data_IF_422450863206
#
_entry.id   IF_422450863206
#
_cell.length_a   1.000
_cell.length_b   1.000
_cell.length_c   1.000
_cell.angle_alpha   90.00
_cell.angle_beta   90.00
_cell.angle_gamma   90.00
#
_symmetry.space_group_name_H-M   'P 1'
#
loop_
_entity.id
_entity.type
_entity.pdbx_description
1 polymer ?
#
# COMPACT_ATOMS: atom_id res chain seq x y z
N UNK A 1 13.25 -9.55 12.77
CA UNK A 1 12.00 -9.36 12.38
C UNK A 1 11.08 -10.48 11.80
N UNK A 2 9.83 -10.63 11.92
CA UNK A 2 9.16 -11.78 11.54
C UNK A 2 8.41 -11.34 10.21
N UNK A 3 8.52 -12.14 8.73
CA UNK A 3 8.20 -12.21 7.92
C UNK A 3 6.67 -12.25 8.20
N UNK A 4 5.62 -11.00 7.65
CA UNK A 4 4.66 -10.94 8.08
C UNK A 4 3.57 -12.27 6.82
N UNK A 5 2.47 -13.02 7.77
CA UNK A 5 2.21 -13.91 7.22
C UNK A 5 1.66 -13.55 5.62
N UNK A 6 1.51 -14.75 4.32
CA UNK A 6 1.15 -14.00 3.55
C UNK A 6 -0.63 -13.64 3.65
N UNK A 7 -1.39 -14.27 4.32
CA UNK A 7 -2.64 -14.43 4.61
C UNK A 7 -3.33 -12.47 5.03
N UNK A 8 -1.50 -12.20 6.28
CA UNK A 8 -1.81 -10.87 7.14
C UNK A 8 -2.25 -9.51 5.10
N UNK A 9 -1.59 -10.03 4.60
CA UNK A 9 -1.12 -8.33 3.46
C UNK A 9 -2.02 -9.04 2.13
N UNK A 10 -2.03 -10.08 1.77
CA UNK A 10 -3.09 -9.56 0.98
C UNK A 10 -3.01 -11.68 0.30
N UNK A 11 -2.68 -12.87 0.77
CA UNK A 11 -3.15 -14.25 0.83
C UNK A 11 -1.60 -14.42 -0.36
N UNK A 12 -2.17 -15.21 -1.12
CA UNK A 12 -0.93 -16.07 -2.21
C UNK A 12 -1.25 -15.32 -3.52
N UNK A 13 -2.05 -13.82 -3.51
CA UNK A 13 -1.72 -12.71 -4.68
C UNK A 13 -0.94 -11.80 -4.68
N UNK A 14 0.16 -11.83 -3.46
CA UNK A 14 1.46 -10.95 -3.03
C UNK A 14 2.26 -11.73 -2.53
N UNK A 15 3.52 -11.26 -2.73
CA UNK A 15 4.18 -11.87 -2.25
C UNK A 15 5.24 -10.63 -1.41
N UNK A 16 5.31 -10.69 -0.20
CA UNK A 16 6.11 -10.02 0.54
C UNK A 16 7.36 -9.47 0.30
N UNK A 17 8.02 -8.26 0.21
CA UNK A 17 9.01 -7.74 -0.20
C UNK A 17 10.08 -7.34 1.06
N UNK A 18 9.27 -6.18 1.53
CA UNK A 18 9.80 -5.46 2.64
C UNK A 18 8.88 -4.22 3.40
N UNK A 19 9.09 -3.81 4.50
CA UNK A 19 8.40 -2.78 5.04
C UNK A 19 8.52 -1.40 4.79
N UNK A 20 8.10 -0.73 3.81
CA UNK A 20 8.50 0.46 3.41
C UNK A 20 8.43 1.45 4.50
N UNK A 21 7.01 1.28 5.21
CA UNK A 21 7.30 2.53 6.44
C UNK A 21 5.64 2.01 7.50
N UNK A 22 6.01 2.43 8.65
CA UNK A 22 5.41 2.05 9.88
C UNK A 22 4.65 3.56 10.68
N UNK A 23 3.27 3.82 10.06
CA UNK A 23 3.04 5.30 10.57
C UNK A 23 1.85 4.81 11.91
N UNK A 24 1.40 5.86 12.11
CA UNK A 24 0.37 6.07 13.10
C UNK A 24 -1.18 5.22 12.41
N UNK A 25 -1.06 5.36 11.51
CA UNK A 25 -2.52 4.87 10.66
C UNK A 25 -1.98 3.23 10.21
N UNK A 26 -0.50 2.60 9.81
CA UNK A 26 -0.56 1.44 9.94
C UNK A 26 0.98 1.24 8.88
N UNK A 27 0.68 0.21 8.69
CA UNK A 27 1.76 -0.32 8.15
C UNK A 27 2.17 -0.13 6.55
N UNK A 28 2.51 0.00 5.75
CA UNK A 28 2.91 -0.12 4.01
C UNK A 28 4.42 -1.49 3.73
N UNK A 29 3.83 -1.99 3.00
CA UNK A 29 4.64 -3.10 2.71
C UNK A 29 5.19 -3.04 0.99
N UNK A 30 6.21 -3.32 0.86
CA UNK A 30 6.72 -3.98 -0.52
C UNK A 30 6.47 -4.92 -0.79
N UNK A 31 5.53 -4.87 -2.35
CA UNK A 31 5.00 -6.28 -2.52
C UNK A 31 4.79 -6.64 -3.81
N UNK A 32 5.29 -8.05 -4.24
CA UNK A 32 5.25 -7.97 -5.86
C UNK A 32 3.94 -9.40 -6.15
N UNK A 33 3.59 -8.75 -6.96
CA UNK A 33 2.18 -9.62 -7.46
C UNK A 33 2.59 -11.12 -8.76
N UNK A 34 1.21 -11.54 -8.69
CA UNK A 34 1.60 -12.90 -9.68
C UNK A 34 2.28 -12.19 -11.17
N UNK A 35 2.12 -11.26 -11.86
CA UNK A 35 2.83 -10.86 -12.93
C UNK A 35 4.09 -10.17 -12.86
N UNK A 36 4.40 -10.08 -11.33
CA UNK A 36 6.36 -9.51 -11.20
C UNK A 36 5.97 -8.28 -10.98
N UNK A 37 4.67 -7.48 -10.91
CA UNK A 37 4.61 -6.02 -10.76
C UNK A 37 4.92 -5.68 -9.08
N UNK A 38 5.81 -4.59 -8.92
CA UNK A 38 6.11 -3.89 -7.36
C UNK A 38 4.86 -3.58 -7.15
N UNK A 39 4.44 -3.16 -5.81
CA UNK A 39 3.08 -2.41 -5.73
C UNK A 39 3.40 -2.22 -4.16
N UNK A 40 3.12 -0.79 -3.89
CA UNK A 40 2.63 -0.58 -2.10
C UNK A 40 1.80 -1.31 -1.54
N UNK A 41 1.50 -1.80 -0.28
CA UNK A 41 0.15 -2.10 -0.12
C UNK A 41 0.40 -1.47 1.52
N UNK A 42 -1.02 -0.68 1.33
CA UNK A 42 -1.08 -0.09 3.22
C UNK A 42 -2.02 -1.07 3.50
N UNK A 43 -1.93 -1.44 4.90
CA UNK A 43 -2.54 -2.31 5.68
C UNK A 43 -2.88 -0.85 6.66
N UNK A 44 -4.56 -1.09 7.37
CA UNK A 44 -5.07 0.12 8.41
C UNK A 44 -5.98 -0.83 8.97
N UNK A 45 -5.95 -0.87 10.40
CA UNK A 45 -6.78 -1.45 11.19
C UNK A 45 -8.01 -0.49 11.66
N UNK A 46 -8.24 0.90 11.52
CA UNK A 46 -9.09 1.57 11.93
C UNK A 46 -10.30 2.01 10.82
N UNK A 47 -11.24 2.98 11.50
CA UNK A 47 -12.62 2.95 10.41
C UNK A 47 -12.17 4.26 9.62
N UNK A 48 -10.88 4.55 9.87
CA UNK A 48 -10.14 5.83 9.48
C UNK A 48 -9.59 5.34 7.69
N UNK A 49 -9.93 3.92 7.84
CA UNK A 49 -9.63 3.31 6.29
C UNK A 49 -10.30 3.50 5.47
N UNK A 50 -11.96 3.86 5.50
CA UNK A 50 -12.78 3.95 4.50
C UNK A 50 -12.83 5.74 3.85
N UNK A 51 -12.12 6.65 4.91
CA UNK A 51 -12.01 7.82 4.00
C UNK A 51 -10.42 8.14 2.88
N UNK A 52 -9.45 7.57 3.57
CA UNK A 52 -8.53 7.15 2.36
C UNK A 52 -8.34 6.08 1.63
N UNK A 53 -9.51 5.28 1.62
CA UNK A 53 -9.58 4.74 0.24
C UNK A 53 -10.54 5.71 -0.40
N UNK A 54 -11.59 6.01 -0.10
CA UNK A 54 -12.57 6.89 -0.90
C UNK A 54 -11.29 8.02 -1.19
N UNK A 55 -10.78 8.72 -0.91
CA UNK A 55 -10.13 9.66 -1.71
C UNK A 55 -9.01 9.57 -2.45
N UNK A 56 -8.45 8.04 -2.11
CA UNK A 56 -7.18 7.25 -3.24
C UNK A 56 -8.14 7.11 -4.40
N UNK A 57 -9.16 6.75 -4.52
CA UNK A 57 -10.32 5.93 -5.25
C UNK A 57 -10.60 7.13 -6.37
N UNK A 58 -10.86 8.69 -5.43
CA UNK A 58 -11.34 9.85 -6.16
C UNK A 58 -10.12 10.33 -7.04
N UNK A 59 -8.85 10.15 -6.61
CA UNK A 59 -7.73 10.46 -6.98
C UNK A 59 -6.99 9.58 -8.49
N UNK A 60 -7.82 8.61 -8.77
CA UNK A 60 -6.97 7.28 -9.22
C UNK A 60 -7.30 7.63 -10.76
N UNK A 61 -8.31 8.86 -11.38
CA UNK A 61 -8.48 9.32 -12.69
C UNK A 61 -7.14 9.24 -13.49
N UNK A 62 -7.08 9.07 -14.78
CA UNK A 62 -5.75 9.20 -15.81
C UNK A 62 -5.33 10.79 -15.57
N UNK A 63 -6.04 12.12 -15.66
CA UNK A 63 -5.42 13.30 -15.36
C UNK A 63 -4.96 13.61 -13.91
N UNK A 64 -4.96 12.35 -12.82
CA UNK A 64 -3.79 12.59 -11.29
C UNK A 64 -2.62 11.90 -11.60
N UNK A 65 -2.59 11.09 -12.05
CA UNK A 65 -1.98 10.11 -12.17
C UNK A 65 0.10 10.61 -11.94
N UNK A 66 -0.10 11.52 -12.70
CA UNK A 66 1.42 12.33 -12.67
C UNK A 66 1.67 13.08 -11.23
N UNK A 67 0.73 13.20 -10.89
CA UNK A 67 1.08 13.83 -9.36
C UNK A 67 0.42 12.87 -7.79
N UNK A 68 -0.12 12.02 -8.27
CA UNK A 68 -0.79 10.99 -7.06
C UNK A 68 -0.33 9.48 -7.17
N UNK A 69 0.34 8.61 -6.27
CA UNK A 69 0.20 7.05 -6.35
C UNK A 69 -0.53 6.47 -6.92
N UNK A 70 -0.36 5.71 -8.11
CA UNK A 70 -1.78 5.21 -8.60
C UNK A 70 -2.87 4.11 -7.34
N UNK A 71 -3.89 4.44 -7.53
CA UNK A 71 -4.13 3.28 -6.51
C UNK A 71 -4.52 2.12 -7.44
N UNK A 72 -4.58 1.39 -7.22
CA UNK A 72 -5.27 -0.10 -8.01
C UNK A 72 -6.46 -0.94 -7.73
N UNK A 73 -6.74 -1.17 -6.08
CA UNK A 73 -8.18 -1.71 -5.55
C UNK A 73 -7.88 -1.63 -3.87
N UNK A 74 -8.94 -2.32 -3.20
CA UNK A 74 -8.91 -2.39 -2.15
C UNK A 74 -9.43 -3.63 -1.61
N UNK A 75 -8.95 -4.39 -0.79
CA UNK A 75 -9.55 -5.40 -0.18
C UNK A 75 -9.44 -5.40 1.79
N UNK A 76 -9.82 -6.93 2.37
CA UNK A 76 -9.87 -6.90 3.46
C UNK A 76 -8.64 -8.31 3.69
N UNK A 77 -7.89 -8.02 4.44
CA UNK A 77 -7.03 -8.78 4.93
C UNK A 77 -7.82 -9.82 5.89
N UNK A 78 -7.64 -10.99 6.03
CA UNK A 78 -7.83 -12.58 6.62
C UNK A 78 -7.58 -11.67 8.38
N UNK A 79 -7.51 -10.45 8.82
CA UNK A 79 -7.94 -10.29 10.07
C UNK A 79 -8.66 -8.55 10.48
N UNK A 80 -9.33 -8.41 8.99
CA UNK A 80 -10.52 -7.59 8.58
C UNK A 80 -9.85 -6.15 8.38
N UNK A 81 -8.27 -5.93 8.41
CA UNK A 81 -8.01 -4.83 8.13
C UNK A 81 -7.85 -4.63 6.83
N UNK A 82 -8.33 -2.82 6.45
CA UNK A 82 -8.40 -2.51 5.02
C UNK A 82 -6.84 -2.46 4.43
N UNK A 83 -6.68 -3.31 3.36
CA UNK A 83 -5.52 -3.21 2.40
C UNK A 83 -5.39 -2.16 0.93
N UNK A 84 -4.95 -1.09 1.01
CA UNK A 84 -4.86 -0.62 -0.42
C UNK A 84 -3.67 -1.16 -0.77
N UNK A 85 -4.32 -1.30 -2.22
CA UNK A 85 -3.35 -1.50 -2.99
C UNK A 85 -2.74 -0.31 -4.15
N UNK A 86 -1.77 0.12 -4.16
CA UNK A 86 -0.91 1.41 -4.75
C UNK A 86 0.06 0.87 -5.49
N UNK A 87 0.44 1.98 -6.79
CA UNK A 87 1.77 2.23 -7.24
C UNK A 87 3.25 2.23 -6.49
N UNK A 88 3.83 1.29 -6.61
CA UNK A 88 5.41 1.36 -5.53
C UNK A 88 6.05 2.32 -6.15
N UNK A 89 6.67 3.41 -5.32
CA UNK A 89 7.22 4.83 -5.67
C UNK A 89 8.56 4.08 -5.03
N UNK A 90 9.15 4.00 -5.93
CA UNK A 90 10.63 3.43 -5.88
C UNK A 90 11.19 4.40 -5.03
N UNK A 91 11.44 5.49 -5.16
CA UNK A 91 12.75 6.81 -4.61
C UNK A 91 12.03 7.05 -2.94
N UNK A 92 10.52 6.54 -2.60
CA UNK A 92 10.28 6.45 -0.81
C UNK A 92 9.66 8.53 -0.67
N UNK A 93 9.86 7.89 0.18
CA UNK A 93 9.10 9.36 0.98
C UNK A 93 9.59 10.31 0.49
N UNK A 94 9.56 11.71 0.61
CA UNK A 94 10.27 13.38 0.55
C UNK A 94 10.91 13.30 1.76
N UNK A 95 10.28 12.54 3.15
CA UNK A 95 11.22 12.34 4.04
C UNK A 95 12.13 11.86 3.99
N UNK A 96 12.26 10.49 3.02
CA UNK A 96 13.61 9.88 3.21
C UNK A 96 14.69 10.17 2.25
N UNK A 97 14.78 11.25 1.45
CA UNK A 97 15.04 12.19 0.72
C UNK A 97 16.18 13.35 1.34
N UNK A 98 16.86 12.93 1.94
CA UNK A 98 17.97 14.30 1.95
C UNK A 98 18.23 15.27 0.87
N UNK A 99 17.69 16.43 0.77
CA UNK A 99 18.09 17.26 -0.72
C UNK A 99 19.25 18.18 0.15
N UNK A 100 19.87 17.76 1.06
CA UNK A 100 21.41 18.59 1.40
C UNK A 100 22.74 18.63 0.51
#
# INVERSE_FOLDING_TARGET
MSIPKPDLIGGEEYIYESLLGNGSFGKVYKCKNKKGQLLAIKRIKDQQATWEAKIMSSLSGPEYNEYFAQFYKLFKSYDGSTCIVMEYCELGSLEDVDLR
#
